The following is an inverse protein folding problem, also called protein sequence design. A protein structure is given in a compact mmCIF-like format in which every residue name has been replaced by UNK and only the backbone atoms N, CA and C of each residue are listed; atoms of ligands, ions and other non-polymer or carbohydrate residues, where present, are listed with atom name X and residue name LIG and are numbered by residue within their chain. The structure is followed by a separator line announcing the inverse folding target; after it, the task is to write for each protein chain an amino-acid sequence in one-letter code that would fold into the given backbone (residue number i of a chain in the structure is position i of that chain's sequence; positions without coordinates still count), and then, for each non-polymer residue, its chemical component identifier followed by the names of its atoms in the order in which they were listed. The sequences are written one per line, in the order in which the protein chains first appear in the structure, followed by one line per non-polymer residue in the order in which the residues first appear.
data_IF_751140949410
#
_entry.id   IF_751140949410
#
_cell.length_a   1.000
_cell.length_b   1.000
_cell.length_c   1.000
_cell.angle_alpha   90.00
_cell.angle_beta   90.00
_cell.angle_gamma   90.00
#
_symmetry.space_group_name_H-M   'P 1'
#
loop_
_entity.id
_entity.type
_entity.pdbx_description
1 polymer ?
#
# COMPACT_ATOMS: atom_id res chain seq x y z
N UNK A 1 20.09 53.69 14.14
CA UNK A 1 19.01 52.92 14.12
C UNK A 1 18.74 53.20 12.35
N UNK A 2 18.98 54.40 11.89
CA UNK A 2 18.29 54.66 10.76
C UNK A 2 18.95 53.96 9.62
N UNK A 3 20.17 54.50 9.78
CA UNK A 3 21.32 53.25 8.64
C UNK A 3 20.88 52.18 8.63
N UNK A 4 20.35 50.96 9.83
CA UNK A 4 19.77 49.54 9.20
C UNK A 4 18.76 49.94 8.71
N UNK A 5 17.82 50.46 9.53
CA UNK A 5 16.63 50.77 8.60
C UNK A 5 16.71 51.03 6.94
N UNK A 6 16.93 51.80 6.69
CA UNK A 6 17.68 51.68 5.46
C UNK A 6 17.74 50.52 4.29
N UNK A 7 18.79 50.20 5.16
CA UNK A 7 19.61 48.54 4.82
C UNK A 7 18.75 47.43 4.14
N UNK A 8 18.24 47.32 5.77
CA UNK A 8 16.90 46.33 5.53
C UNK A 8 16.03 46.36 4.70
N UNK A 9 15.62 47.87 4.56
CA UNK A 9 14.74 48.46 3.22
C UNK A 9 14.48 48.06 1.44
N UNK A 10 16.13 48.21 1.56
CA UNK A 10 17.18 47.80 0.43
C UNK A 10 16.79 46.13 0.47
N UNK A 11 17.25 45.56 1.29
CA UNK A 11 17.56 44.42 0.94
C UNK A 11 16.01 43.21 1.04
N UNK A 12 15.14 43.57 1.16
CA UNK A 12 13.52 43.03 1.55
C UNK A 12 13.72 43.07 -0.08
N UNK A 13 13.78 44.62 -0.84
CA UNK A 13 13.49 44.41 -2.64
C UNK A 13 14.06 43.93 -3.77
N UNK A 14 15.05 43.06 -2.88
CA UNK A 14 16.44 42.13 -3.61
C UNK A 14 15.76 41.08 -4.17
N UNK A 15 16.56 40.41 -5.29
CA UNK A 15 16.08 38.81 -5.16
C UNK A 15 16.43 38.18 -4.14
N UNK A 16 16.70 37.20 -3.88
CA UNK A 16 16.93 36.43 -2.40
C UNK A 16 18.28 35.88 -2.61
N UNK A 17 19.52 35.92 -3.78
CA UNK A 17 20.69 35.97 -3.68
C UNK A 17 21.18 36.93 -3.72
N UNK A 18 21.11 38.02 -4.01
CA UNK A 18 21.55 39.04 -3.85
C UNK A 18 21.28 39.75 -2.60
N UNK A 19 20.16 39.57 -1.65
CA UNK A 19 19.39 40.16 -0.08
C UNK A 19 20.49 39.16 0.63
N UNK A 20 20.83 38.06 0.70
CA UNK A 20 21.75 37.23 1.18
C UNK A 20 23.07 37.71 1.05
N UNK A 21 23.76 37.97 0.02
CA UNK A 21 25.20 38.67 -0.27
C UNK A 21 24.70 39.96 0.41
N UNK A 22 23.87 40.84 0.41
CA UNK A 22 24.19 42.16 1.26
C UNK A 22 23.95 41.72 3.03
N UNK A 23 22.65 41.12 3.03
CA UNK A 23 22.36 40.42 4.54
C UNK A 23 23.55 40.31 4.86
N UNK A 24 24.86 39.54 4.18
CA UNK A 24 26.19 38.42 4.64
C UNK A 24 26.73 40.01 5.00
N UNK A 25 27.02 41.07 4.51
CA UNK A 25 27.74 42.71 4.72
C UNK A 25 27.34 43.28 5.94
N UNK A 26 25.97 43.11 5.92
CA UNK A 26 24.98 44.24 7.25
C UNK A 26 25.68 43.77 8.44
N UNK A 27 25.68 42.76 8.51
CA UNK A 27 25.78 41.66 10.36
C UNK A 27 27.01 41.26 10.01
N UNK A 28 27.69 41.25 11.45
CA UNK A 28 29.00 39.99 11.59
C UNK A 28 28.22 39.06 11.93
N UNK A 29 28.26 37.43 11.49
CA UNK A 29 28.21 36.27 11.70
C UNK A 29 28.96 35.38 12.21
N UNK A 30 30.12 35.90 13.53
CA UNK A 30 30.59 35.08 14.40
C UNK A 30 30.35 33.51 14.68
N UNK A 31 29.16 33.31 14.88
CA UNK A 31 28.19 32.14 15.92
C UNK A 31 28.94 31.26 14.32
N UNK A 32 28.80 30.87 13.37
CA UNK A 32 29.12 29.91 12.62
C UNK A 32 29.95 30.35 11.51
N UNK A 33 30.86 29.13 11.02
CA UNK A 33 31.54 29.06 9.91
C UNK A 33 31.63 28.88 8.85
N UNK A 34 30.13 27.91 8.70
CA UNK A 34 30.35 26.78 7.69
C UNK A 34 29.00 27.64 6.94
N UNK A 35 28.27 26.06 6.25
CA UNK A 35 26.79 25.88 5.86
C UNK A 35 25.74 26.56 6.99
N UNK A 36 25.98 26.67 8.12
CA UNK A 36 24.55 26.71 9.27
C UNK A 36 24.80 28.24 8.83
N UNK A 37 25.98 29.30 8.56
CA UNK A 37 25.81 30.18 8.26
C UNK A 37 24.77 30.85 7.51
N UNK A 38 24.50 30.43 6.42
CA UNK A 38 23.38 30.60 4.95
C UNK A 38 22.25 29.90 5.36
N UNK A 39 22.62 29.22 6.24
CA UNK A 39 20.46 28.93 6.81
C UNK A 39 20.65 29.79 8.03
N UNK A 40 21.46 30.50 9.02
CA UNK A 40 21.04 31.80 9.48
C UNK A 40 20.63 32.65 8.80
N UNK A 41 21.39 33.08 7.55
CA UNK A 41 21.31 34.48 6.89
C UNK A 41 19.67 34.39 5.90
N UNK A 42 19.60 33.17 5.74
CA UNK A 42 18.42 32.75 4.77
C UNK A 42 16.91 32.94 6.53
N UNK A 43 17.13 32.73 7.85
CA UNK A 43 16.19 32.67 8.40
C UNK A 43 16.13 34.31 8.52
N UNK A 44 17.65 34.76 9.13
CA UNK A 44 16.79 36.49 9.04
C UNK A 44 16.06 37.12 7.95
N UNK A 45 16.57 36.83 6.79
CA UNK A 45 15.85 37.09 5.36
C UNK A 45 14.55 36.88 5.43
N UNK A 46 13.81 35.54 5.55
CA UNK A 46 12.26 35.28 5.68
C UNK A 46 11.94 35.88 6.81
N UNK A 47 12.51 36.51 7.88
CA UNK A 47 11.59 37.00 9.02
C UNK A 47 11.49 38.55 8.56
N UNK A 48 12.47 38.70 7.80
CA UNK A 48 12.44 40.38 7.40
C UNK A 48 11.46 40.68 6.17
N UNK A 49 11.30 39.45 5.25
CA UNK A 49 10.62 39.65 3.80
C UNK A 49 9.24 39.51 4.49
N UNK A 50 8.79 38.80 5.65
CA UNK A 50 7.45 38.28 6.02
C UNK A 50 7.18 39.70 7.01
N UNK A 51 7.59 40.29 7.98
CA UNK A 51 7.33 41.70 8.47
C UNK A 51 7.05 42.63 7.47
N UNK A 52 7.96 43.23 6.33
CA UNK A 52 7.59 43.16 5.10
C UNK A 52 6.42 43.21 4.89
N UNK A 53 5.90 42.15 4.49
CA UNK A 53 4.69 41.67 3.55
C UNK A 53 3.60 41.68 4.44
N UNK A 54 3.65 42.18 5.73
CA UNK A 54 2.55 42.19 6.74
C UNK A 54 2.39 43.26 6.96
N UNK A 55 3.35 44.75 6.46
CA UNK A 55 2.84 45.99 6.61
C UNK A 55 3.78 46.47 7.59
N UNK A 56 4.48 45.82 8.38
CA UNK A 56 4.91 46.57 9.69
C UNK A 56 5.99 47.85 9.32
N UNK A 57 6.06 48.73 9.94
CA UNK A 57 6.79 49.73 9.80
C UNK A 57 8.17 49.26 9.82
N UNK A 58 8.63 49.77 9.07
CA UNK A 58 10.42 49.82 8.70
C UNK A 58 11.23 49.90 10.21
N UNK A 59 11.22 50.45 10.78
CA UNK A 59 11.78 50.22 12.01
C UNK A 59 11.37 49.13 13.09
N UNK A 60 10.02 48.27 13.01
CA UNK A 60 10.13 46.93 13.28
C UNK A 60 10.19 46.01 12.07
N UNK A 61 10.63 46.22 11.09
CA UNK A 61 11.19 45.14 10.37
C UNK A 61 12.79 45.15 10.77
N UNK A 62 13.23 46.13 11.01
CA UNK A 62 14.42 46.13 11.22
C UNK A 62 14.71 46.09 12.52
N UNK A 63 14.06 45.72 13.50
CA UNK A 63 13.98 44.92 14.95
C UNK A 63 13.87 43.62 14.83
N UNK A 64 12.62 43.09 13.97
CA UNK A 64 12.34 41.67 13.60
C UNK A 64 13.64 41.33 13.32
N UNK A 65 14.40 41.64 11.92
CA UNK A 65 15.70 41.15 11.55
C UNK A 65 16.76 40.90 12.80
N UNK A 66 16.86 42.06 13.72
CA UNK A 66 17.65 41.76 14.33
C UNK A 66 17.49 40.74 15.45
N UNK A 67 16.41 40.65 16.08
CA UNK A 67 15.64 39.61 16.75
C UNK A 67 15.75 38.18 15.71
N UNK A 68 15.99 38.31 14.89
CA UNK A 68 15.67 37.01 14.07
C UNK A 68 17.28 36.54 14.05
N UNK A 69 18.30 37.11 13.88
CA UNK A 69 19.84 37.41 14.32
C UNK A 69 20.07 36.49 15.38
N UNK A 70 19.77 36.70 16.36
CA UNK A 70 19.91 36.66 17.77
C UNK A 70 19.38 35.71 18.68
N UNK A 71 17.85 35.09 17.79
CA UNK A 71 17.33 34.10 18.06
C UNK A 71 18.06 32.89 17.72
N UNK A 72 17.86 32.50 16.46
CA UNK A 72 19.03 31.90 15.98
C UNK A 72 19.44 30.96 15.99
N UNK A 73 20.99 31.49 16.87
CA UNK A 73 22.36 30.70 17.58
C UNK A 73 21.40 29.70 18.76
N UNK A 74 20.44 30.53 19.16
CA UNK A 74 19.75 29.16 20.81
C UNK A 74 19.35 28.48 20.26
N UNK A 75 18.34 28.09 18.60
CA UNK A 75 17.59 27.20 18.67
C UNK A 75 18.71 26.02 18.38
N UNK A 76 19.81 25.76 18.14
CA UNK A 76 20.57 24.56 18.47
C UNK A 76 21.11 24.17 19.30
N UNK A 77 19.83 23.67 20.76
CA UNK A 77 20.26 22.85 21.89
C UNK A 77 18.94 23.36 22.70
N UNK A 78 17.68 23.73 22.02
CA UNK A 78 16.93 24.53 22.99
C UNK A 78 15.53 23.43 23.35
N UNK A 79 15.52 22.94 24.64
CA UNK A 79 14.16 22.43 24.94
C UNK A 79 12.57 23.32 23.78
N UNK A 80 11.40 22.30 24.08
CA UNK A 80 10.09 23.30 23.53
C UNK A 80 9.60 24.51 24.28
N UNK A 81 9.81 24.21 25.59
CA UNK A 81 9.67 25.33 26.47
C UNK A 81 10.61 26.65 26.77
N UNK A 82 12.10 26.74 26.70
CA UNK A 82 12.41 27.33 26.27
C UNK A 82 12.66 28.00 25.13
N UNK A 83 12.28 27.36 23.95
CA UNK A 83 11.88 28.44 22.46
C UNK A 83 10.93 28.95 22.62
N UNK A 84 10.04 28.27 23.59
CA UNK A 84 8.38 29.40 23.46
C UNK A 84 8.86 30.95 24.45
N UNK A 85 9.48 30.25 25.81
CA UNK A 85 10.03 31.13 26.30
C UNK A 85 10.87 32.56 25.30
N UNK A 86 11.48 32.20 25.01
CA UNK A 86 13.02 32.71 23.84
C UNK A 86 11.58 33.51 23.01
N UNK A 87 10.90 33.24 22.13
CA UNK A 87 10.01 34.09 21.41
C UNK A 87 9.36 34.75 22.34
N UNK A 88 8.89 34.92 23.07
CA UNK A 88 7.76 35.48 24.14
C UNK A 88 8.51 36.72 24.24
N UNK A 89 9.95 36.74 25.04
CA UNK A 89 10.79 37.75 25.31
C UNK A 89 11.24 38.63 24.13
N UNK A 90 11.90 37.74 23.22
CA UNK A 90 11.83 38.47 21.94
C UNK A 90 11.08 39.38 20.95
N UNK A 91 9.42 39.26 21.25
CA UNK A 91 8.71 39.10 20.91
C UNK A 91 8.02 40.89 21.71
N UNK A 92 7.98 40.75 22.82
CA UNK A 92 8.01 41.40 24.01
C UNK A 92 9.28 42.84 23.74
N UNK A 93 10.03 42.93 23.37
CA UNK A 93 11.52 43.57 23.20
C UNK A 93 11.06 44.25 22.16
N UNK A 94 10.80 43.54 21.02
CA UNK A 94 11.38 44.16 19.40
C UNK A 94 9.74 44.52 18.92
N UNK A 95 8.29 44.29 19.64
CA UNK A 95 7.07 44.66 19.14
C UNK A 95 6.40 45.26 20.12
N UNK A 96 6.92 46.38 21.12
CA UNK A 96 5.56 46.47 22.06
C UNK A 96 4.44 47.36 21.74
N UNK A 97 4.58 47.87 20.54
CA UNK A 97 3.60 48.59 19.86
C UNK A 97 2.20 48.15 18.50
N UNK A 98 2.84 46.64 18.67
CA UNK A 98 2.15 45.92 17.43
C UNK A 98 0.27 45.79 17.84
N UNK A 99 -0.78 46.00 17.09
CA UNK A 99 -1.78 45.74 17.49
C UNK A 99 -2.09 43.98 17.61
N UNK A 100 -3.30 43.84 18.47
CA UNK A 100 -3.16 42.32 18.83
C UNK A 100 -3.01 41.62 17.72
N UNK A 101 -4.06 41.79 16.32
CA UNK A 101 -3.85 40.53 15.06
C UNK A 101 -2.78 40.72 14.67
N UNK A 102 -1.49 41.60 14.36
CA UNK A 102 -0.23 41.83 13.79
C UNK A 102 0.53 40.47 15.01
N UNK A 103 0.32 41.08 16.33
CA UNK A 103 1.10 39.98 17.27
C UNK A 103 0.90 38.89 17.26
N UNK A 104 -0.14 38.26 16.92
CA UNK A 104 -0.65 36.54 17.03
C UNK A 104 0.09 36.10 15.83
N UNK A 105 0.03 36.91 14.60
CA UNK A 105 0.42 36.71 13.04
C UNK A 105 1.84 36.49 13.30
N UNK A 106 2.74 37.43 13.57
CA UNK A 106 4.11 37.48 13.66
C UNK A 106 4.34 36.33 14.94
N UNK A 107 3.90 35.61 15.68
CA UNK A 107 3.95 35.15 16.72
C UNK A 107 4.30 33.44 16.38
N UNK A 108 2.64 33.49 15.47
CA UNK A 108 2.50 32.42 14.58
C UNK A 108 3.81 31.76 13.58
N UNK A 109 3.75 32.62 12.48
CA UNK A 109 4.91 32.46 11.53
C UNK A 109 6.38 32.66 11.99
N UNK A 110 7.19 33.27 12.99
CA UNK A 110 8.16 32.85 14.38
C UNK A 110 8.19 31.67 14.78
N UNK A 111 6.89 30.77 15.20
CA UNK A 111 7.07 29.99 15.88
C UNK A 111 7.50 28.54 14.99
N UNK A 112 6.29 28.89 13.87
CA UNK A 112 6.73 27.50 13.16
C UNK A 112 7.63 27.65 12.33
N UNK A 113 8.43 29.21 12.05
CA UNK A 113 9.98 29.00 11.56
C UNK A 113 10.90 28.10 11.75
N UNK A 114 10.63 28.84 13.14
CA UNK A 114 11.93 28.44 14.34
C UNK A 114 11.91 26.79 14.66
N UNK A 115 10.17 26.68 14.73
CA UNK A 115 10.19 24.97 14.83
C UNK A 115 10.38 24.19 13.51
N UNK A 116 10.85 24.98 11.99
CA UNK A 116 10.87 24.04 11.08
C UNK A 116 12.63 24.06 10.94
N UNK A 117 13.33 25.37 11.34
CA UNK A 117 14.88 25.78 11.39
C UNK A 117 15.08 24.58 12.27
N UNK A 118 14.70 24.63 13.70
CA UNK A 118 15.06 24.04 14.36
C UNK A 118 14.95 22.94 13.97
N UNK A 119 13.78 22.03 13.34
CA UNK A 119 14.14 20.45 13.01
C UNK A 119 14.71 20.16 11.76
N UNK A 120 15.13 21.44 10.81
CA UNK A 120 16.24 21.57 9.56
C UNK A 120 17.84 21.73 10.48
N UNK A 121 17.99 22.30 11.46
CA UNK A 121 19.25 22.17 12.17
C UNK A 121 19.71 20.94 12.49
N UNK A 122 18.41 20.51 13.69
CA UNK A 122 18.73 19.10 13.86
C UNK A 122 19.19 18.02 13.15
N UNK A 123 18.28 18.29 12.16
CA UNK A 123 18.74 17.26 11.11
C UNK A 123 19.96 16.96 9.96
N UNK A 124 20.57 18.29 9.93
CA UNK A 124 21.86 18.56 9.79
C UNK A 124 23.22 18.70 10.75
N UNK A 125 22.89 18.92 11.66
CA UNK A 125 23.51 18.68 12.82
C UNK A 125 23.64 17.38 13.56
N UNK A 126 22.77 17.09 13.60
CA UNK A 126 22.22 15.19 14.33
C UNK A 126 22.80 14.24 13.26
N UNK A 127 22.43 14.74 11.89
CA UNK A 127 22.65 13.54 10.31
C UNK A 127 24.24 13.06 10.82
N UNK A 128 25.22 13.60 11.54
CA UNK A 128 26.89 13.52 11.57
C UNK A 128 27.43 13.14 13.30
N UNK A 129 26.32 13.44 13.95
CA UNK A 129 27.49 13.12 15.45
C UNK A 129 26.91 12.30 16.21
N UNK A 130 25.51 11.35 16.19
CA UNK A 130 24.92 10.84 17.30
C UNK A 130 24.82 9.29 16.56
N UNK A 131 24.06 9.64 15.14
CA UNK A 131 24.08 8.30 14.44
C UNK A 131 25.59 7.81 14.04
N UNK A 132 25.67 6.71 15.18
CA UNK A 132 26.82 5.38 15.02
C UNK A 132 25.69 4.93 13.62
N UNK A 133 26.15 5.39 12.49
CA UNK A 133 26.03 4.80 11.27
C UNK A 133 26.62 3.57 11.70
N UNK A 134 25.98 2.80 12.01
CA UNK A 134 26.56 1.25 11.81
C UNK A 134 25.69 1.62 10.47
N UNK A 135 26.62 1.31 9.25
CA UNK A 135 26.96 1.20 8.02
C UNK A 135 26.93 -0.59 8.16
N UNK A 136 25.97 -1.05 8.54
CA UNK A 136 25.18 -1.99 8.28
C UNK A 136 25.16 -2.25 6.86
N UNK A 137 26.05 -2.86 6.17
CA UNK A 137 26.07 -3.78 4.64
C UNK A 137 25.35 -4.31 5.09
N UNK A 138 23.84 -3.89 4.86
CA UNK A 138 22.63 -4.99 4.25
C UNK A 138 22.61 -5.07 3.51
N UNK A 139 23.28 -6.31 2.86
CA UNK A 139 22.58 -6.44 1.28
C UNK A 139 21.36 -7.31 1.34
N UNK A 140 20.62 -5.67 0.96
CA UNK A 140 19.20 -5.99 0.25
C UNK A 140 19.62 -6.55 -0.84
N UNK A 141 18.88 -8.09 -0.51
CA UNK A 141 18.85 -9.65 -0.85
C UNK A 141 17.50 -8.69 -1.24
N UNK A 142 17.21 -8.51 -3.35
CA UNK A 142 16.36 -8.12 -3.84
C UNK A 142 15.42 -9.10 -3.53
N UNK A 143 14.19 -8.69 -3.50
CA UNK A 143 13.23 -9.64 -3.46
C UNK A 143 13.27 -10.31 -4.67
N UNK A 144 12.74 -12.33 -4.58
CA UNK A 144 12.94 -12.67 -5.77
C UNK A 144 12.20 -12.15 -6.84
N UNK A 145 12.53 -11.82 -7.81
CA UNK A 145 11.96 -11.03 -8.94
C UNK A 145 10.47 -11.90 -9.19
N UNK A 146 9.35 -11.10 -8.88
CA UNK A 146 8.33 -11.84 -8.79
C UNK A 146 8.31 -12.46 -10.24
N UNK A 147 7.63 -13.36 -10.06
CA UNK A 147 7.18 -14.57 -12.02
C UNK A 147 6.80 -13.91 -12.29
N UNK A 148 6.94 -13.27 -13.56
CA UNK A 148 6.25 -12.75 -15.04
C UNK A 148 4.97 -13.14 -14.90
N UNK A 149 4.02 -12.43 -14.73
CA UNK A 149 2.84 -12.34 -14.81
C UNK A 149 2.48 -13.42 -15.85
N UNK A 150 2.16 -14.91 -15.50
CA UNK A 150 1.89 -16.01 -15.91
C UNK A 150 0.35 -15.61 -16.90
N UNK A 151 0.54 -15.29 -17.91
CA UNK A 151 -0.62 -15.04 -18.69
C UNK A 151 -2.35 -15.68 -17.73
N UNK A 152 -3.03 -14.23 -17.54
CA UNK A 152 -3.56 -14.76 -16.29
C UNK A 152 -4.36 -15.91 -16.36
N UNK A 153 -4.19 -17.01 -15.32
CA UNK A 153 -4.86 -17.97 -14.95
C UNK A 153 -6.09 -18.10 -14.03
N UNK A 154 -6.51 -16.88 -13.62
CA UNK A 154 -7.80 -17.09 -12.48
C UNK A 154 -9.02 -16.78 -12.89
N UNK A 155 -9.40 -16.28 -13.74
CA UNK A 155 -10.93 -16.57 -14.09
C UNK A 155 -11.33 -17.73 -14.89
N UNK A 156 -10.68 -18.69 -15.61
CA UNK A 156 -11.20 -19.60 -16.34
C UNK A 156 -10.88 -20.61 -14.78
N UNK A 157 -10.00 -20.33 -14.37
CA UNK A 157 -9.80 -21.97 -13.03
C UNK A 157 -11.13 -21.75 -12.03
N UNK A 158 -10.99 -20.55 -11.52
CA UNK A 158 -12.85 -19.96 -10.90
C UNK A 158 -13.65 -20.72 -11.26
N UNK A 159 -14.25 -20.37 -12.81
CA UNK A 159 -14.98 -20.64 -13.24
C UNK A 159 -14.81 -22.11 -13.54
N UNK A 160 -13.79 -23.06 -14.13
CA UNK A 160 -13.93 -24.00 -14.10
C UNK A 160 -14.20 -24.99 -12.18
N UNK A 161 -13.73 -24.09 -11.55
CA UNK A 161 -13.92 -24.63 -9.60
C UNK A 161 -15.40 -24.45 -9.03
N UNK A 162 -16.30 -23.55 -9.75
CA UNK A 162 -17.19 -23.04 -9.56
C UNK A 162 -18.19 -24.45 -10.33
N UNK A 163 -18.05 -24.27 -11.33
CA UNK A 163 -18.76 -25.69 -12.30
C UNK A 163 -18.77 -26.82 -11.74
N UNK A 164 -18.08 -27.24 -11.19
CA UNK A 164 -17.42 -28.57 -10.13
C UNK A 164 -17.78 -28.62 -8.69
N UNK A 165 -17.95 -27.05 -8.27
CA UNK A 165 -18.62 -27.09 -7.42
C UNK A 165 -20.17 -27.07 -7.24
N UNK A 166 -20.84 -26.46 -8.21
CA UNK A 166 -22.04 -26.97 -8.68
C UNK A 166 -22.65 -28.45 -9.04
N UNK A 167 -21.45 -29.28 -9.96
CA UNK A 167 -21.85 -30.63 -9.79
C UNK A 167 -21.84 -31.46 -9.46
N UNK A 168 -20.43 -31.18 -7.90
CA UNK A 168 -20.64 -32.08 -6.72
C UNK A 168 -21.97 -31.56 -5.93
N UNK A 169 -22.03 -30.70 -5.38
CA UNK A 169 -23.48 -30.85 -5.04
C UNK A 169 -24.91 -30.84 -5.68
N UNK A 170 -25.01 -30.90 -6.76
CA UNK A 170 -26.41 -31.76 -7.16
C UNK A 170 -26.17 -32.92 -7.49
N UNK A 171 -24.90 -33.65 -7.80
CA UNK A 171 -25.00 -34.83 -7.52
C UNK A 171 -25.44 -35.31 -6.08
N UNK A 172 -24.52 -34.81 -4.91
CA UNK A 172 -24.74 -35.44 -3.43
C UNK A 172 -26.27 -35.10 -3.17
N UNK A 173 -26.92 -33.79 -3.27
CA UNK A 173 -28.46 -33.95 -3.29
C UNK A 173 -29.18 -35.43 -3.84
N UNK A 174 -28.71 -35.69 -5.10
CA UNK A 174 -29.37 -36.71 -5.76
C UNK A 174 -29.21 -38.11 -5.16
N UNK A 175 -27.80 -38.21 -4.67
CA UNK A 175 -27.68 -39.50 -3.58
C UNK A 175 -28.35 -39.42 -2.26
N UNK A 176 -28.24 -38.40 -1.80
CA UNK A 176 -29.10 -38.16 -0.86
C UNK A 176 -30.72 -38.63 -0.39
N UNK A 177 -31.54 -38.17 -1.91
CA UNK A 177 -32.52 -38.19 -2.20
C UNK A 177 -32.94 -39.48 -2.49
N UNK A 178 -32.11 -40.49 -3.05
CA UNK A 178 -32.25 -41.83 -3.60
C UNK A 178 -31.85 -42.91 -2.15
N UNK A 179 -30.92 -41.84 -1.57
CA UNK A 179 -30.97 -42.85 -0.59
C UNK A 179 -31.95 -42.81 0.64
N UNK A 180 -32.86 -41.43 0.76
CA UNK A 180 -33.87 -41.79 1.29
C UNK A 180 -34.86 -42.36 0.81
N UNK A 181 -35.26 -42.66 -0.50
CA UNK A 181 -36.32 -43.31 -1.37
C UNK A 181 -35.95 -44.77 -0.72
N UNK A 182 -34.52 -45.51 -0.74
CA UNK A 182 -34.32 -46.61 -0.33
C UNK A 182 -34.59 -46.58 1.32
N UNK A 183 -34.40 -45.95 1.96
CA UNK A 183 -34.18 -46.09 3.40
C UNK A 183 -35.32 -46.03 3.79
N UNK A 184 -36.57 -45.12 3.25
CA UNK A 184 -38.17 -44.39 3.27
C UNK A 184 -38.92 -45.52 3.38
N UNK A 185 -39.91 -45.59 3.74
CA UNK A 185 -41.39 -46.44 3.82
C UNK A 185 -41.75 -46.33 2.64
N UNK A 186 -41.90 -47.52 1.58
CA UNK A 186 -42.35 -47.26 -0.36
C UNK A 186 -43.66 -46.96 -0.52
N UNK A 187 -44.23 -47.77 1.38
CA UNK A 187 -45.70 -47.66 1.30
C UNK A 187 -46.36 -46.90 2.07
N UNK A 188 -47.14 -45.57 2.18
CA UNK A 188 -47.84 -45.12 2.76
C UNK A 188 -49.09 -45.71 3.64
N UNK A 189 -49.39 -46.60 4.48
CA UNK A 189 -50.21 -47.04 5.12
C UNK A 189 -51.11 -46.11 5.24
N UNK A 190 -52.53 -46.00 4.94
CA UNK A 190 -53.72 -44.70 5.64
C UNK A 190 -53.73 -46.01 6.14
N UNK A 191 -54.51 -44.78 7.44
CA UNK A 191 -55.06 -45.33 8.94
C UNK A 191 -56.73 -45.61 9.09
N UNK A 192 -56.90 -46.98 8.95
CA UNK A 192 -58.53 -47.46 8.46
C UNK A 192 -58.98 -47.04 10.19
N UNK A 193 -59.89 -46.04 9.56
CA UNK A 193 -60.75 -45.84 11.20
C UNK A 193 -61.18 -47.55 11.63
N UNK A 194 -60.83 -47.59 12.98
CA UNK A 194 -60.66 -48.42 13.75
C UNK A 194 -62.16 -48.98 14.76
N UNK A 195 -63.37 -48.24 14.11
CA UNK A 195 -64.66 -48.05 14.82
C UNK A 195 -65.78 -48.87 13.66
N UNK A 196 -65.52 -49.32 12.76
CA UNK A 196 -66.65 -50.17 11.72
C UNK A 196 -66.53 -51.42 11.84
N UNK A 197 -67.83 -51.91 12.29
CA UNK A 197 -67.98 -53.42 11.44
C UNK A 197 -68.11 -53.73 10.35
N UNK A 198 -66.98 -54.30 9.70
CA UNK A 198 -67.21 -54.67 8.21
C UNK A 198 -67.41 -55.96 8.17
N UNK A 199 -68.35 -56.24 7.38
CA UNK A 199 -68.99 -57.71 6.42
C UNK A 199 -67.66 -57.90 5.57
N UNK A 200 -67.18 -59.30 5.17
CA UNK A 200 -66.50 -59.81 4.84
C UNK A 200 -66.50 -59.67 3.85
N UNK A 201 -67.25 -59.06 2.50
CA UNK A 201 -67.08 -59.03 1.29
C UNK A 201 -66.43 -57.64 1.37
N UNK A 202 -67.12 -56.38 1.77
CA UNK A 202 -66.20 -55.40 2.25
C UNK A 202 -64.90 -55.42 2.85
N UNK A 203 -64.64 -56.10 3.29
CA UNK A 203 -63.07 -56.19 3.84
C UNK A 203 -62.09 -56.81 3.28
N UNK A 204 -62.83 -57.89 2.01
CA UNK A 204 -62.19 -58.32 0.65
C UNK A 204 -62.16 -57.34 -0.33
N UNK A 205 -63.03 -55.94 -0.70
CA UNK A 205 -63.09 -55.42 -1.79
C UNK A 205 -61.32 -54.55 -0.85
N UNK A 206 -61.87 -54.14 0.02
CA UNK A 206 -61.26 -52.45 0.52
C UNK A 206 -59.72 -53.18 0.62
N UNK A 207 -59.15 -54.41 1.24
CA UNK A 207 -58.04 -55.25 1.32
C UNK A 207 -57.64 -55.25 -0.37
N UNK A 208 -58.19 -55.65 -1.01
CA UNK A 208 -57.85 -55.14 -2.99
C UNK A 208 -57.95 -54.06 -3.17
N UNK A 209 -58.57 -52.91 -2.75
CA UNK A 209 -58.13 -51.71 -2.94
C UNK A 209 -56.78 -51.32 -2.44
N UNK A 210 -56.28 -51.29 -1.28
CA UNK A 210 -55.13 -51.12 -0.43
C UNK A 210 -53.91 -51.79 -1.52
N UNK A 211 -53.68 -53.77 -1.52
CA UNK A 211 -52.81 -54.00 -2.69
C UNK A 211 -53.13 -53.28 -3.61
N UNK A 212 -53.82 -53.04 -4.64
CA UNK A 212 -53.76 -52.12 -5.75
C UNK A 212 -53.16 -50.74 -5.66
N UNK A 213 -53.47 -50.30 -5.01
CA UNK A 213 -52.83 -49.27 -4.02
C UNK A 213 -51.55 -49.01 -3.55
N UNK A 214 -50.82 -50.13 -2.80
CA UNK A 214 -50.13 -50.47 -2.60
C UNK A 214 -48.51 -50.75 -3.75
N UNK A 215 -49.34 -51.35 -4.64
CA UNK A 215 -48.69 -51.77 -5.96
C UNK A 215 -48.22 -50.35 -6.88
N UNK A 216 -49.02 -49.64 -7.48
CA UNK A 216 -49.11 -48.49 -7.37
C UNK A 216 -47.92 -47.78 -6.93
N UNK A 217 -47.86 -47.26 -5.77
CA UNK A 217 -47.33 -46.57 -4.73
C UNK A 217 -45.34 -47.40 -5.14
N UNK A 218 -45.65 -48.74 -5.07
CA UNK A 218 -44.28 -49.05 -5.72
C UNK A 218 -43.69 -48.64 -6.71
N UNK A 219 -44.50 -49.08 -7.56
CA UNK A 219 -44.18 -48.68 -8.51
C UNK A 219 -43.84 -47.01 -9.47
N UNK A 220 -44.68 -46.48 -8.72
CA UNK A 220 -44.21 -45.01 -8.67
C UNK A 220 -43.12 -44.74 -8.10
N UNK A 221 -42.72 -45.44 -6.87
CA UNK A 221 -41.28 -45.27 -5.79
C UNK A 221 -40.06 -45.91 -6.95
N UNK A 222 -40.51 -46.97 -7.43
CA UNK A 222 -39.18 -47.86 -8.16
C UNK A 222 -38.99 -47.11 -9.62
N UNK A 223 -39.68 -46.05 -10.17
CA UNK A 223 -39.94 -45.50 -11.71
C UNK A 223 -38.74 -44.09 -11.08
N UNK A 224 -39.24 -43.26 -9.70
CA UNK A 224 -38.64 -42.21 -8.99
C UNK A 224 -36.46 -42.86 -8.90
N UNK A 225 -36.77 -43.72 -8.35
CA UNK A 225 -35.71 -44.49 -8.32
C UNK A 225 -34.53 -44.29 -9.49
N UNK A 226 -35.36 -45.04 -10.87
CA UNK A 226 -34.65 -45.33 -11.93
C UNK A 226 -34.39 -43.80 -12.54
N UNK A 227 -35.35 -42.67 -12.58
CA UNK A 227 -35.11 -41.69 -13.04
C UNK A 227 -33.99 -40.96 -11.91
N UNK A 228 -33.94 -41.00 -10.78
CA UNK A 228 -32.62 -40.37 -10.45
C UNK A 228 -31.08 -41.23 -10.42
N UNK A 229 -31.16 -42.32 -10.53
CA UNK A 229 -30.18 -43.63 -10.67
C UNK A 229 -29.67 -42.68 -12.82
N UNK A 230 -30.76 -42.77 -13.65
CA UNK A 230 -30.11 -42.17 -14.99
C UNK A 230 -29.88 -40.86 -14.40
N UNK A 231 -30.42 -39.28 -13.85
CA UNK A 231 -29.83 -38.21 -13.50
C UNK A 231 -27.95 -38.38 -13.11
N UNK A 232 -27.82 -39.37 -11.82
CA UNK A 232 -26.68 -39.55 -11.51
C UNK A 232 -25.63 -40.09 -12.43
N UNK A 233 -26.00 -40.90 -13.14
CA UNK A 233 -24.63 -41.45 -14.42
C UNK A 233 -24.84 -40.19 -14.96
N UNK A 234 -25.93 -39.41 -15.40
CA UNK A 234 -25.26 -38.38 -16.55
C UNK A 234 -24.48 -37.41 -15.94
N UNK A 235 -24.85 -36.95 -14.58
CA UNK A 235 -23.75 -35.89 -13.91
C UNK A 235 -22.40 -36.44 -13.84
N UNK A 236 -22.56 -37.76 -12.95
CA UNK A 236 -21.25 -38.44 -13.38
C UNK A 236 -20.57 -38.53 -14.49
N UNK A 237 -21.01 -38.71 -15.57
CA UNK A 237 -20.23 -38.59 -16.86
C UNK A 237 -19.65 -36.94 -17.28
N UNK A 238 -20.67 -36.30 -16.68
CA UNK A 238 -20.18 -34.73 -17.20
C UNK A 238 -19.33 -34.42 -15.91
N UNK A 239 -19.12 -35.13 -14.77
CA UNK A 239 -17.85 -34.80 -14.12
C UNK A 239 -16.38 -35.57 -14.97
N UNK A 240 -16.88 -37.14 -15.37
CA UNK A 240 -15.40 -37.10 -15.57
C UNK A 240 -15.02 -36.53 -16.99
N UNK A 241 -16.35 -36.16 -18.20
CA UNK A 241 -15.91 -34.98 -18.86
C UNK A 241 -14.73 -33.89 -18.68
N UNK A 242 -15.29 -33.32 -17.09
CA UNK A 242 -14.19 -32.10 -16.88
C UNK A 242 -13.19 -32.47 -16.36
N UNK A 243 -13.17 -33.89 -16.04
CA UNK A 243 -11.73 -34.31 -15.50
C UNK A 243 -11.00 -34.66 -16.62
N UNK A 244 -11.08 -34.92 -17.59
CA UNK A 244 -10.68 -35.42 -18.60
C UNK A 244 -9.94 -34.28 -19.72
N UNK A 245 -10.94 -33.47 -20.07
CA UNK A 245 -10.57 -31.88 -20.39
C UNK A 245 -9.33 -31.58 -19.54
N UNK A 246 -8.83 -31.79 -18.46
CA UNK A 246 -7.93 -31.31 -17.75
C UNK A 246 -6.67 -32.35 -18.01
N UNK A 247 -6.68 -33.36 -18.51
CA UNK A 247 -5.65 -34.26 -19.10
C UNK A 247 -4.99 -33.81 -20.08
N UNK A 248 -5.75 -33.40 -21.05
CA UNK A 248 -5.64 -32.72 -22.54
C UNK A 248 -4.92 -31.91 -22.79
N UNK A 249 -5.26 -30.60 -21.97
CA UNK A 249 -5.03 -28.73 -21.33
C UNK A 249 -3.86 -29.40 -21.00
N UNK A 250 -3.10 -29.83 -19.96
CA UNK A 250 -1.37 -30.88 -19.48
C UNK A 250 -0.60 -31.09 -19.97
N UNK A 251 -1.08 -31.44 -21.27
CA UNK A 251 0.10 -32.26 -22.52
C UNK A 251 0.43 -31.39 -23.47
N UNK A 252 -0.23 -30.12 -23.76
CA UNK A 252 -0.22 -29.51 -25.17
C UNK A 252 1.14 -28.79 -24.71
N UNK A 253 1.69 -28.17 -23.66
CA UNK A 253 2.36 -27.40 -23.05
C UNK A 253 3.69 -27.93 -22.80
N UNK A 254 4.28 -29.52 -23.41
CA UNK A 254 5.49 -30.03 -23.49
C UNK A 254 6.20 -30.32 -24.74
N UNK A 255 5.72 -29.53 -25.60
CA UNK A 255 6.56 -30.03 -26.64
C UNK A 255 7.48 -28.19 -27.57
N UNK A 256 8.18 -28.07 -27.67
CA UNK A 256 8.89 -27.23 -28.50
C UNK A 256 10.48 -27.40 -28.03
N UNK A 257 11.01 -28.63 -28.34
CA UNK A 257 12.90 -29.10 -28.23
C UNK A 257 13.33 -29.63 -29.71
N UNK A 258 13.92 -28.61 -30.03
CA UNK A 258 15.01 -29.04 -30.64
C UNK A 258 15.60 -28.09 -32.13
N UNK A 259 16.68 -28.38 -32.63
CA UNK A 259 17.70 -28.89 -32.10
C UNK A 259 18.83 -28.13 -32.44
N UNK A 260 19.98 -28.79 -31.58
CA UNK A 260 21.84 -28.05 -31.56
C UNK A 260 21.81 -28.88 -32.99
N UNK A 261 22.52 -28.22 -33.84
CA UNK A 261 24.01 -28.86 -35.24
C UNK A 261 25.15 -27.95 -34.93
N UNK A 262 26.39 -28.35 -34.46
CA UNK A 262 27.49 -28.59 -35.58
C UNK A 262 28.29 -27.05 -36.13
N UNK A 263 29.18 -26.74 -35.40
CA UNK A 263 30.90 -26.28 -35.73
C UNK A 263 30.92 -26.58 -37.07
N UNK A 264 31.50 -24.87 -37.77
CA UNK A 264 32.87 -25.11 -38.59
C UNK A 264 33.93 -23.93 -37.69
N UNK A 265 35.12 -24.59 -37.55
CA UNK A 265 36.42 -23.61 -37.68
C UNK A 265 36.72 -23.11 -38.84
N UNK A 266 37.63 -21.76 -38.50
CA UNK A 266 38.33 -21.27 -39.31
C UNK A 266 39.41 -20.39 -38.58
N UNK A 267 40.92 -21.07 -38.60
CA UNK A 267 41.86 -19.93 -38.68
C UNK A 267 42.09 -18.73 -39.52
N UNK A 268 42.82 -17.66 -38.97
CA UNK A 268 43.79 -16.73 -40.36
C UNK A 268 44.40 -15.62 -39.15
N UNK A 269 45.94 -15.51 -38.93
CA UNK A 269 46.54 -14.79 -38.99
C UNK A 269 46.59 -12.97 -38.20
N UNK A 270 47.52 -12.98 -37.58
CA UNK A 270 48.38 -12.20 -36.61
C UNK A 270 48.81 -11.00 -37.69
N UNK A 271 49.73 -9.66 -37.42
CA UNK A 271 50.86 -9.54 -36.41
C UNK A 271 50.59 -8.65 -35.37
N UNK A 272 50.94 -8.04 -34.30
CA UNK A 272 52.60 -7.65 -33.52
C UNK A 272 52.58 -6.34 -33.98
N UNK A 273 52.92 -5.69 -32.59
CA UNK A 273 53.77 -4.60 -32.54
C UNK A 273 54.22 -4.47 -30.69
N UNK A 274 55.83 -4.65 -31.00
CA UNK A 274 56.53 -4.44 -29.52
C UNK A 274 57.18 -3.31 -29.10
N UNK A 275 57.01 -3.03 -27.51
CA UNK A 275 58.01 -1.78 -27.15
C UNK A 275 57.02 -1.50 -25.87
N UNK A 276 58.03 -1.22 -24.95
CA UNK A 276 58.91 -1.29 -24.63
C UNK A 276 59.06 -0.82 -22.84
N UNK A 277 60.66 -1.49 -22.63
CA UNK A 277 60.53 -1.73 -21.00
C UNK A 277 61.64 -0.45 -20.38
N UNK A 278 61.62 0.15 -18.90
CA UNK A 278 62.23 0.84 -18.02
C UNK A 278 63.07 2.14 -18.75
N UNK A 279 62.63 3.37 -17.72
CA UNK A 279 63.92 4.20 -17.37
C UNK A 279 64.21 4.39 -15.93
N UNK A 280 65.44 4.33 -15.81
CA UNK A 280 66.05 4.35 -14.33
C UNK A 280 67.32 4.73 -14.25
N UNK A 281 67.02 6.33 -14.15
CA UNK A 281 68.18 6.86 -13.03
C UNK A 281 67.43 8.00 -12.29
#
# INVERSE_FOLDING_TARGET
MDSLVHEVTQIVKLQRESALQRLSSLFSWPEFTDERRVFHQEFVYDVSVFAAGRGLSWPDVARTAVTARNIFPQLGGVDAHRLLSLLRDALQECLPNLTPVHRHEVTQFLTETCVTRRRLLQAVVGGAANVTATQLHLEVQLPPTPQPLTQGAEVHELERRLQQNKLSSTLQQKQDELRRLREGPRVTVEDIPEDVLMDKEVAVTLVRAAVKATEEQILLSLNREVSLLADILQLRLQQAALTTRRRHTSHVSSTASHPETAAVKAKTHTPKAKAGKHDKT
#
